data_IF_440561429207
#
_entry.id   IF_440561429207
#
_cell.length_a   1.000
_cell.length_b   1.000
_cell.length_c   1.000
_cell.angle_alpha   90.00
_cell.angle_beta   90.00
_cell.angle_gamma   90.00
#
_symmetry.space_group_name_H-M   'P 1'
#
loop_
_entity.id
_entity.type
_entity.pdbx_description
1 polymer ?
#
# COMPACT_ATOMS: atom_id res chain seq x y z
N UNK A 1 -21.43 -11.67 -17.96
CA UNK A 1 -21.13 -12.08 -16.89
C UNK A 1 -19.92 -13.11 -16.57
N UNK A 2 -20.21 -14.13 -17.50
CA UNK A 2 -18.64 -15.16 -17.62
C UNK A 2 -17.90 -14.90 -17.96
N UNK A 3 -17.60 -13.90 -19.12
CA UNK A 3 -16.59 -13.24 -19.00
C UNK A 3 -16.01 -12.70 -17.96
N UNK A 4 -16.55 -11.47 -17.24
CA UNK A 4 -15.97 -11.46 -15.76
C UNK A 4 -15.72 -12.25 -14.45
N UNK A 5 -16.61 -13.43 -14.63
CA UNK A 5 -16.04 -14.18 -14.11
C UNK A 5 -14.55 -14.79 -14.16
N UNK A 6 -14.31 -15.26 -15.45
CA UNK A 6 -12.76 -15.57 -15.79
C UNK A 6 -11.87 -14.96 -15.70
N UNK A 7 -12.33 -13.49 -15.76
CA UNK A 7 -11.17 -12.06 -15.54
C UNK A 7 -10.71 -12.25 -13.95
N UNK A 8 -11.85 -12.40 -13.39
CA UNK A 8 -11.49 -12.22 -11.75
C UNK A 8 -10.93 -13.30 -11.36
N UNK A 9 -11.34 -14.36 -11.78
CA UNK A 9 -10.20 -15.35 -11.05
C UNK A 9 -8.74 -15.26 -11.49
N UNK A 10 -9.08 -15.16 -13.10
CA UNK A 10 -7.54 -15.06 -13.35
C UNK A 10 -6.88 -13.88 -12.42
N UNK A 11 -7.25 -12.77 -12.44
CA UNK A 11 -6.66 -11.49 -11.31
C UNK A 11 -6.40 -12.12 -10.10
N UNK A 12 -7.50 -12.98 -9.64
CA UNK A 12 -7.06 -12.86 -8.52
C UNK A 12 -5.93 -14.46 -7.90
N UNK A 13 -6.09 -15.57 -8.74
CA UNK A 13 -4.82 -16.40 -8.86
C UNK A 13 -3.80 -15.40 -8.40
N UNK A 14 -3.06 -14.08 -9.47
CA UNK A 14 -2.06 -13.83 -9.18
C UNK A 14 -1.97 -12.86 -7.93
N UNK A 15 -3.09 -12.51 -7.45
CA UNK A 15 -2.94 -11.79 -6.57
C UNK A 15 -2.65 -12.39 -5.06
N UNK A 16 -3.10 -13.87 -5.25
CA UNK A 16 -2.67 -15.16 -4.19
C UNK A 16 -2.02 -15.29 -4.34
N UNK A 17 -1.21 -16.00 -5.04
CA UNK A 17 0.52 -16.18 -5.11
C UNK A 17 1.39 -14.76 -4.86
N UNK A 18 0.77 -14.01 -5.54
CA UNK A 18 1.75 -12.54 -4.82
C UNK A 18 1.83 -12.26 -3.31
N UNK A 19 0.57 -12.79 -2.92
CA UNK A 19 0.79 -12.22 -1.17
C UNK A 19 1.28 -13.71 -0.28
N UNK A 20 1.19 -14.96 -1.37
CA UNK A 20 2.29 -16.40 -0.62
C UNK A 20 3.19 -16.00 -0.76
N UNK A 21 3.75 -16.20 -1.95
CA UNK A 21 5.20 -15.45 -2.30
C UNK A 21 5.88 -14.54 -1.31
N UNK A 22 5.30 -13.16 -1.22
CA UNK A 22 5.97 -12.14 -0.26
C UNK A 22 5.77 -12.76 0.88
N UNK A 23 4.84 -12.95 1.72
CA UNK A 23 4.85 -13.85 2.95
C UNK A 23 5.89 -14.72 3.03
N UNK A 24 5.40 -15.68 2.39
CA UNK A 24 6.51 -17.06 2.60
C UNK A 24 8.24 -16.75 2.80
N UNK A 25 8.66 -16.03 1.49
CA UNK A 25 10.00 -15.71 1.93
C UNK A 25 10.22 -14.67 3.16
N UNK A 26 9.25 -13.93 3.55
CA UNK A 26 9.29 -12.73 4.81
C UNK A 26 9.41 -13.83 6.08
N UNK A 27 8.38 -14.46 6.52
CA UNK A 27 8.29 -15.19 7.55
C UNK A 27 9.44 -16.10 7.60
N UNK A 28 10.33 -16.85 6.57
CA UNK A 28 11.34 -17.38 6.83
C UNK A 28 12.47 -16.62 6.71
N UNK A 29 12.74 -15.54 7.24
CA UNK A 29 14.30 -14.51 6.92
C UNK A 29 13.73 -13.82 8.18
N UNK A 30 12.87 -12.33 8.32
CA UNK A 30 12.76 -11.68 8.82
C UNK A 30 12.33 -12.22 10.58
N UNK A 31 11.39 -13.06 11.14
CA UNK A 31 11.48 -13.17 12.27
C UNK A 31 12.18 -14.11 12.58
N UNK A 32 12.90 -15.46 11.72
CA UNK A 32 13.96 -16.26 12.37
C UNK A 32 15.08 -15.57 12.54
N UNK A 33 15.61 -14.80 12.46
CA UNK A 33 16.28 -13.79 12.49
C UNK A 33 16.15 -12.77 13.42
N UNK A 34 15.27 -12.80 13.57
CA UNK A 34 14.98 -11.48 15.41
C UNK A 34 15.28 -12.32 16.49
N UNK A 35 14.89 -13.69 16.26
CA UNK A 35 15.20 -14.53 17.29
C UNK A 35 16.29 -14.65 17.78
N UNK A 36 17.97 -14.56 16.62
CA UNK A 36 19.07 -14.79 17.03
C UNK A 36 19.72 -13.31 17.84
N UNK A 37 21.02 -13.74 17.98
CA UNK A 37 22.05 -12.75 18.03
C UNK A 37 21.76 -11.31 17.64
N UNK A 38 21.82 -9.95 18.15
CA UNK A 38 21.69 -8.89 17.49
C UNK A 38 22.53 -8.61 16.00
N UNK A 39 24.19 -9.42 16.49
CA UNK A 39 24.85 -9.26 15.30
C UNK A 39 24.68 -10.48 13.81
N UNK A 40 24.04 -11.27 14.46
CA UNK A 40 23.76 -12.32 13.41
C UNK A 40 22.00 -11.66 12.63
N UNK A 41 21.15 -11.08 13.26
CA UNK A 41 20.46 -10.54 12.57
C UNK A 41 20.53 -8.99 11.93
N UNK A 42 21.60 -8.73 12.02
CA UNK A 42 22.44 -7.74 11.44
C UNK A 42 23.03 -7.81 10.06
N UNK A 43 23.59 -8.98 10.08
CA UNK A 43 24.61 -9.45 9.05
C UNK A 43 23.48 -10.37 7.94
N UNK A 44 22.70 -10.93 8.60
CA UNK A 44 21.25 -11.97 7.73
C UNK A 44 20.67 -10.81 6.96
N UNK A 45 19.90 -10.05 7.93
CA UNK A 45 18.92 -8.98 7.39
C UNK A 45 19.83 -7.87 6.05
N UNK A 46 21.24 -7.48 6.23
CA UNK A 46 21.95 -6.97 5.28
C UNK A 46 22.28 -7.33 3.98
N UNK A 47 21.69 -9.04 4.19
CA UNK A 47 22.52 -9.85 3.62
C UNK A 47 21.23 -9.92 2.32
N UNK A 48 20.13 -10.38 3.20
CA UNK A 48 18.55 -10.18 2.63
C UNK A 48 18.62 -9.15 1.72
N UNK A 49 18.45 -8.21 2.57
CA UNK A 49 17.88 -6.35 1.57
C UNK A 49 19.32 -6.07 0.47
N UNK A 50 20.66 -6.39 0.78
CA UNK A 50 21.58 -6.76 -1.10
C UNK A 50 21.17 -7.50 -1.34
N UNK A 51 20.56 -8.54 -1.45
CA UNK A 51 20.75 -9.53 -2.49
C UNK A 51 19.09 -9.48 -3.13
N UNK A 52 18.21 -9.27 -2.09
CA UNK A 52 16.67 -8.88 -2.94
C UNK A 52 17.13 -7.74 -3.37
N UNK A 53 17.13 -6.79 -3.06
CA UNK A 53 17.11 -5.05 -3.99
C UNK A 53 18.19 -5.40 -5.28
N UNK A 54 19.27 -6.02 -5.27
CA UNK A 54 20.13 -6.26 -6.41
C UNK A 54 19.52 -7.31 -7.56
N UNK A 55 18.41 -8.15 -6.86
CA UNK A 55 18.00 -9.38 -7.65
C UNK A 55 17.03 -8.59 -8.59
N UNK A 56 16.09 -7.84 -7.65
CA UNK A 56 14.94 -6.76 -8.29
C UNK A 56 15.61 -5.51 -9.15
N UNK A 57 17.30 -4.85 -8.60
CA UNK A 57 17.61 -4.30 -9.86
C UNK A 57 17.81 -4.47 -11.57
N UNK A 58 18.50 -6.21 -11.16
CA UNK A 58 18.90 -6.55 -12.31
C UNK A 58 17.38 -6.86 -13.22
N UNK A 59 16.25 -7.53 -12.43
CA UNK A 59 14.99 -7.87 -13.26
C UNK A 59 14.64 -6.57 -14.19
N UNK A 60 14.49 -5.24 -13.27
CA UNK A 60 14.08 -4.02 -13.71
C UNK A 60 15.07 -3.57 -14.86
N UNK A 61 16.14 -3.44 -14.21
CA UNK A 61 17.38 -3.22 -15.96
C UNK A 61 17.44 -3.92 -16.66
N UNK A 62 17.01 -5.14 -16.64
CA UNK A 62 17.64 -6.18 -18.22
C UNK A 62 16.51 -6.68 -18.43
N UNK A 63 15.08 -6.69 -17.75
CA UNK A 63 13.76 -7.06 -18.34
C UNK A 63 12.51 -6.06 -18.71
N UNK A 64 12.41 -5.07 -17.54
CA UNK A 64 11.07 -4.31 -17.96
C UNK A 64 11.52 -2.80 -16.59
N UNK A 65 12.16 -1.87 -17.59
CA UNK A 65 12.41 -0.54 -16.39
C UNK A 65 10.82 -0.41 -16.22
N UNK A 66 10.02 -0.39 -16.89
CA UNK A 66 8.62 0.33 -16.86
C UNK A 66 7.94 -0.76 -14.98
N UNK A 67 8.47 -1.63 -15.03
CA UNK A 67 7.92 -2.64 -13.40
C UNK A 67 8.38 -2.20 -12.35
N UNK A 68 8.88 -0.79 -12.46
CA UNK A 68 9.39 -0.11 -11.00
C UNK A 68 8.50 0.78 -10.28
N UNK A 69 8.72 0.73 -8.80
CA UNK A 69 7.53 1.42 -8.44
C UNK A 69 6.57 1.12 -8.26
N UNK A 70 5.47 1.72 -8.05
CA UNK A 70 3.88 1.14 -7.78
C UNK A 70 3.26 -0.21 -8.62
N UNK A 71 3.07 0.48 -9.96
CA UNK A 71 2.36 -0.07 -10.98
C UNK A 71 1.06 0.61 -11.33
N UNK A 72 0.50 1.15 -10.49
CA UNK A 72 -0.64 1.93 -10.25
C UNK A 72 -0.96 3.21 -11.11
N UNK A 73 0.02 3.95 -11.24
CA UNK A 73 0.74 5.03 -12.28
C UNK A 73 0.68 4.14 -14.21
N UNK A 74 1.57 3.73 -13.83
CA UNK A 74 0.88 2.73 -15.21
C UNK A 74 0.05 2.34 -15.75
N UNK A 75 -0.80 1.61 -14.75
CA UNK A 75 -2.42 1.43 -15.30
C UNK A 75 -3.46 2.35 -15.11
N UNK A 76 -2.53 3.71 -14.75
CA UNK A 76 -3.65 4.58 -15.22
C UNK A 76 -3.46 5.10 -16.65
N UNK A 77 -1.97 5.06 -16.83
CA UNK A 77 -1.70 5.54 -18.25
C UNK A 77 -2.24 4.47 -19.07
N UNK A 78 -2.19 3.07 -18.83
CA UNK A 78 -2.58 2.18 -19.79
C UNK A 78 -4.37 2.21 -20.08
N UNK A 79 -4.75 2.57 -18.69
CA UNK A 79 -6.26 2.57 -19.24
C UNK A 79 -6.68 3.54 -20.07
N UNK A 80 -6.01 4.78 -19.36
CA UNK A 80 -6.38 6.28 -20.56
C UNK A 80 -5.91 6.34 -21.96
N UNK A 81 -4.80 5.90 -21.84
CA UNK A 81 -4.01 6.55 -23.27
C UNK A 81 -3.48 4.68 -24.08
N UNK A 82 -3.57 3.63 -23.88
CA UNK A 82 -3.09 2.45 -24.36
C UNK A 82 -4.16 1.47 -24.75
N UNK A 83 -5.34 1.78 -24.33
CA UNK A 83 -6.68 1.07 -24.76
C UNK A 83 -7.00 -0.50 -23.52
N UNK A 84 -6.26 0.23 -22.02
CA UNK A 84 -6.50 -1.32 -21.15
C UNK A 84 -5.24 -2.17 -21.53
N UNK A 85 -4.25 -2.15 -22.64
CA UNK A 85 -3.34 -3.15 -22.52
C UNK A 85 -2.06 -3.08 -22.05
N UNK A 86 -2.08 -4.02 -20.91
CA UNK A 86 -0.58 -3.91 -20.21
C UNK A 86 0.19 -5.24 -21.00
N UNK A 87 1.33 -4.96 -20.78
CA UNK A 87 2.23 -5.64 -21.28
C UNK A 87 2.26 -6.77 -20.45
N UNK A 88 1.99 -8.28 -20.50
CA UNK A 88 2.31 -9.12 -19.89
C UNK A 88 4.10 -9.58 -19.22
N UNK A 89 5.30 -9.09 -20.18
CA UNK A 89 6.74 -8.73 -19.49
C UNK A 89 6.51 -8.21 -18.29
N UNK A 90 6.12 -6.65 -18.22
CA UNK A 90 6.24 -5.77 -17.06
C UNK A 90 4.98 -6.71 -15.74
N UNK A 91 4.24 -7.48 -16.17
CA UNK A 91 3.43 -7.77 -15.22
C UNK A 91 4.21 -9.26 -14.50
N UNK A 92 4.55 -10.04 -15.07
CA UNK A 92 5.47 -11.06 -14.50
C UNK A 92 6.95 -10.25 -13.50
N UNK A 93 7.08 -9.42 -14.26
CA UNK A 93 8.52 -8.30 -13.62
C UNK A 93 8.19 -8.15 -12.57
N UNK A 94 7.20 -7.32 -12.29
CA UNK A 94 6.37 -6.46 -11.54
C UNK A 94 6.13 -7.78 -10.39
N UNK A 95 5.55 -8.72 -10.72
CA UNK A 95 4.95 -9.78 -9.66
C UNK A 95 6.29 -10.63 -9.34
N UNK A 96 7.28 -10.90 -9.57
CA UNK A 96 8.60 -11.30 -9.30
C UNK A 96 9.41 -10.85 -8.54
N UNK A 97 9.63 -9.28 -9.10
CA UNK A 97 10.42 -8.24 -8.52
C UNK A 97 9.70 -7.48 -6.77
N UNK A 98 7.96 -7.41 -6.78
CA UNK A 98 7.13 -7.45 -5.79
C UNK A 98 8.02 -8.69 -4.67
N UNK A 99 7.61 -9.77 -5.24
CA UNK A 99 8.22 -11.09 -4.26
C UNK A 99 9.40 -10.98 -3.19
N UNK A 100 10.19 -10.70 -4.15
CA UNK A 100 11.39 -10.26 -4.01
C UNK A 100 11.89 -9.56 -3.39
N UNK A 101 11.53 -7.88 -3.77
CA UNK A 101 11.48 -6.78 -2.68
C UNK A 101 11.17 -6.95 -1.50
N UNK A 102 9.90 -7.43 -1.20
CA UNK A 102 9.22 -7.15 -0.02
C UNK A 102 9.11 -8.52 0.75
N UNK A 103 9.47 -9.56 0.35
CA UNK A 103 9.60 -10.91 0.92
C UNK A 103 11.21 -10.53 1.46
N UNK A 104 12.19 -9.70 0.90
CA UNK A 104 13.45 -9.48 1.03
C UNK A 104 13.43 -8.48 2.31
N UNK A 105 12.48 -7.86 2.66
CA UNK A 105 12.41 -6.83 3.69
C UNK A 105 12.21 -4.98 3.12
N UNK A 106 12.26 -4.98 1.82
CA UNK A 106 11.70 -3.55 1.36
C UNK A 106 10.44 -2.84 1.90
N UNK A 107 11.20 -1.92 2.51
CA UNK A 107 9.48 -0.91 3.11
C UNK A 107 8.58 -0.59 2.23
N UNK A 108 7.95 -1.59 1.38
CA UNK A 108 7.49 -1.45 0.28
C UNK A 108 6.05 -2.00 0.29
N UNK A 109 5.03 -1.54 -0.19
CA UNK A 109 3.55 -1.74 -0.21
C UNK A 109 2.87 -3.83 -1.48
N UNK A 110 2.19 -4.62 -1.12
CA UNK A 110 2.12 -5.43 -2.20
C UNK A 110 0.89 -4.71 -3.39
N UNK A 111 0.30 -4.02 -2.95
CA UNK A 111 -0.84 -3.83 -3.64
C UNK A 111 -0.23 -3.02 -5.22
N UNK A 112 0.24 -2.39 -5.17
CA UNK A 112 0.48 -1.66 -6.55
C UNK A 112 0.83 -2.82 -7.31
N UNK A 113 1.86 -3.64 -7.15
CA UNK A 113 2.45 -5.09 -7.91
C UNK A 113 1.07 -5.89 -7.83
N UNK A 114 0.39 -6.19 -7.31
CA UNK A 114 -0.88 -7.13 -7.31
C UNK A 114 -2.01 -6.28 -8.25
N UNK A 115 -2.26 -5.22 -7.93
CA UNK A 115 -3.14 -4.50 -9.18
C UNK A 115 -3.25 -4.53 -10.41
N UNK A 116 -1.55 -4.33 -10.53
CA UNK A 116 -1.01 -3.81 -11.71
C UNK A 116 -0.72 -5.21 -12.77
N UNK A 117 -0.14 -6.67 -11.71
CA UNK A 117 -0.34 -7.85 -12.50
C UNK A 117 -1.59 -8.57 -12.13
N UNK A 118 -2.85 -8.09 -11.83
CA UNK A 118 -3.91 -8.54 -11.35
C UNK A 118 -4.74 -8.16 -12.91
N UNK A 119 -4.59 -6.86 -13.06
CA UNK A 119 -5.09 -6.30 -14.36
C UNK A 119 -4.48 -7.00 -15.61
N UNK A 120 -3.15 -6.99 -15.96
CA UNK A 120 -2.48 -7.47 -16.94
C UNK A 120 -2.87 -8.69 -17.27
N UNK A 121 -2.90 -9.54 -16.11
CA UNK A 121 -3.59 -11.06 -16.17
C UNK A 121 -4.92 -10.79 -17.04
N UNK A 122 -5.82 -10.30 -16.58
CA UNK A 122 -7.01 -10.37 -17.35
C UNK A 122 -7.24 -9.47 -18.19
N UNK A 123 -6.59 -8.57 -18.84
CA UNK A 123 -6.44 -7.75 -20.04
C UNK A 123 -5.60 -9.12 -20.93
N UNK A 124 -4.56 -9.36 -20.57
CA UNK A 124 -3.71 -10.36 -21.55
C UNK A 124 -4.79 -11.62 -21.97
N UNK A 125 -5.60 -12.03 -20.36
CA UNK A 125 -6.19 -13.44 -21.36
C UNK A 125 -7.47 -12.98 -21.89
N UNK A 126 -8.35 -11.74 -21.95
CA UNK A 126 -9.28 -11.14 -23.04
C UNK A 126 -8.66 -11.08 -24.41
N UNK A 127 -7.49 -10.64 -24.50
CA UNK A 127 -6.72 -10.71 -26.11
C UNK A 127 -6.61 -11.65 -26.26
N UNK A 128 -5.97 -13.00 -25.89
CA UNK A 128 -6.24 -14.50 -26.54
C UNK A 128 -7.52 -14.83 -26.49
N UNK A 129 -8.43 -14.90 -26.32
CA UNK A 129 -9.84 -14.56 -25.87
C UNK A 129 -10.59 -14.13 -27.40
N UNK A 130 -9.77 -13.55 -28.07
CA UNK A 130 -10.17 -12.57 -28.92
C UNK A 130 -11.10 -11.42 -29.01
N UNK A 131 -11.32 -10.59 -27.53
CA UNK A 131 -11.81 -9.70 -27.08
C UNK A 131 -10.94 -8.67 -26.75
N UNK A 132 -9.69 -8.12 -28.14
CA UNK A 132 -9.02 -7.16 -28.24
C UNK A 132 -9.11 -5.62 -28.73
N UNK A 133 -10.59 -4.82 -28.49
CA UNK A 133 -11.11 -3.77 -28.63
C UNK A 133 -10.19 -2.91 -27.52
N UNK A 134 -10.11 -1.53 -27.67
CA UNK A 134 -9.78 -1.24 -26.76
C UNK A 134 -10.86 -1.35 -25.11
N UNK A 135 -12.20 -0.98 -25.40
CA UNK A 135 -12.71 -0.75 -24.75
C UNK A 135 -13.11 -2.81 -23.77
N UNK A 136 -13.01 -3.44 -24.81
CA UNK A 136 -13.24 -4.60 -23.99
C UNK A 136 -12.01 -4.90 -23.31
N UNK A 137 -10.42 -4.69 -23.54
CA UNK A 137 -9.39 -4.83 -22.96
C UNK A 137 -9.14 -3.85 -21.76
N UNK A 138 -9.55 -2.49 -21.55
CA UNK A 138 -10.00 -1.63 -20.64
C UNK A 138 -10.92 -2.37 -19.61
N UNK A 139 -11.75 -2.60 -19.94
CA UNK A 139 -13.04 -3.01 -18.63
C UNK A 139 -12.89 -5.28 -18.35
N UNK A 140 -11.68 -5.48 -18.75
CA UNK A 140 -11.01 -6.36 -18.49
C UNK A 140 -9.85 -6.32 -17.36
N UNK A 141 -8.97 -5.09 -17.96
CA UNK A 141 -8.07 -4.44 -16.94
C UNK A 141 -8.63 -4.28 -15.55
N UNK A 142 -9.92 -3.60 -15.72
CA UNK A 142 -10.63 -2.65 -14.42
C UNK A 142 -11.09 -4.15 -13.45
N UNK A 143 -11.84 -4.88 -14.21
CA UNK A 143 -11.88 -6.54 -13.93
C UNK A 143 -11.32 -7.45 -12.85
N UNK A 144 -9.76 -7.35 -13.80
CA UNK A 144 -9.20 -7.99 -13.03
C UNK A 144 -7.97 -7.19 -11.91
N UNK A 145 -8.12 -5.61 -11.80
CA UNK A 145 -7.50 -5.06 -11.07
C UNK A 145 -8.14 -4.73 -9.62
N UNK A 146 -9.61 -5.07 -9.60
CA UNK A 146 -10.67 -5.28 -9.12
C UNK A 146 -10.42 -6.40 -7.98
N UNK A 147 -10.69 -7.56 -8.67
CA UNK A 147 -10.80 -8.74 -8.13
C UNK A 147 -9.42 -9.13 -7.55
N UNK A 148 -8.03 -8.70 -7.83
CA UNK A 148 -7.07 -8.57 -7.48
C UNK A 148 -6.39 -7.73 -6.40
N UNK A 149 -7.65 -6.41 -6.12
CA UNK A 149 -7.06 -5.79 -4.82
C UNK A 149 -8.22 -6.46 -3.60
N UNK A 150 -9.08 -6.75 -4.36
CA UNK A 150 -9.93 -7.68 -3.35
C UNK A 150 -9.60 -8.60 -2.41
N UNK A 151 -8.98 -9.74 -3.92
CA UNK A 151 -8.42 -10.94 -2.97
C UNK A 151 -6.85 -10.19 -2.01
N UNK A 152 -6.57 -9.38 -2.64
CA UNK A 152 -5.09 -8.86 -1.92
C UNK A 152 -5.33 -8.62 -0.04
N UNK A 153 -6.50 -7.73 -0.55
CA UNK A 153 -6.71 -7.26 1.05
C UNK A 153 -8.56 -8.20 2.03
N UNK A 154 -8.51 -9.06 0.93
CA UNK A 154 -10.18 -8.91 1.60
C UNK A 154 -11.10 -8.14 1.60
N UNK A 155 -11.17 -7.03 0.86
CA UNK A 155 -11.86 -5.85 0.75
C UNK A 155 -12.42 -5.57 -0.50
N UNK A 156 -13.88 -6.28 -0.64
CA UNK A 156 -14.57 -6.21 -1.96
C UNK A 156 -14.97 -4.30 -2.25
N UNK A 157 -15.08 -3.90 -1.34
CA UNK A 157 -16.00 -2.51 -1.41
C UNK A 157 -15.08 -1.52 -1.90
N UNK A 158 -13.86 -1.81 -0.99
CA UNK A 158 -12.53 -0.60 -1.51
C UNK A 158 -11.92 -1.07 -2.83
N UNK A 159 -12.13 -2.12 -3.37
CA UNK A 159 -11.86 -2.83 -4.44
C UNK A 159 -12.80 -1.92 -5.95
N UNK A 160 -14.16 -1.72 -5.27
CA UNK A 160 -14.86 -1.39 -6.16
C UNK A 160 -14.53 0.20 -6.22
N UNK A 161 -14.68 1.04 -5.16
CA UNK A 161 -14.41 2.35 -5.09
C UNK A 161 -12.62 2.47 -5.51
N UNK A 162 -12.15 2.13 -5.27
CA UNK A 162 -10.45 2.14 -6.02
C UNK A 162 -10.76 1.88 -7.49
N UNK A 163 -11.52 1.22 -8.08
CA UNK A 163 -11.14 1.16 -9.57
C UNK A 163 -12.32 1.77 -10.03
N UNK A 164 -13.35 3.10 -9.43
CA UNK A 164 -13.91 4.09 -9.71
C UNK A 164 -13.44 5.43 -9.50
N UNK A 165 -12.60 5.62 -8.07
CA UNK A 165 -12.15 7.08 -7.90
C UNK A 165 -10.75 7.12 -8.52
N UNK A 166 -10.00 6.07 -8.40
CA UNK A 166 -8.61 6.11 -8.55
C UNK A 166 -8.23 5.51 -10.20
N UNK A 167 -8.73 4.61 -10.37
CA UNK A 167 -8.54 4.23 -11.79
C UNK A 167 -9.26 4.51 -12.91
N UNK A 168 -10.50 4.66 -12.72
CA UNK A 168 -12.04 5.45 -13.89
C UNK A 168 -11.62 6.07 -13.80
N UNK A 169 -11.98 7.08 -12.71
CA UNK A 169 -11.91 8.97 -12.30
C UNK A 169 -13.47 9.30 -12.47
N UNK A 170 -14.35 8.15 -13.57
CA UNK A 170 -15.50 8.39 -13.28
C UNK A 170 -16.48 7.21 -12.87
N UNK A 171 -17.65 7.78 -12.50
CA UNK A 171 -18.69 6.44 -12.29
C UNK A 171 -19.48 6.17 -13.24
N UNK A 172 -19.21 5.19 -14.26
CA UNK A 172 -19.92 4.72 -15.39
C UNK A 172 -20.68 3.43 -14.73
N UNK A 173 -21.79 3.31 -14.94
CA UNK A 173 -22.70 1.68 -14.53
C UNK A 173 -22.48 1.11 -14.44
N UNK A 174 -21.96 1.07 -16.23
CA UNK A 174 -21.32 -0.30 -16.85
C UNK A 174 -19.85 -0.98 -15.46
N UNK A 175 -19.12 0.07 -15.38
CA UNK A 175 -17.90 -0.49 -14.64
C UNK A 175 -18.21 -0.82 -13.50
N UNK A 176 -19.41 0.21 -12.44
CA UNK A 176 -20.02 -0.34 -11.50
C UNK A 176 -20.38 -1.94 -11.06
N UNK A 177 -21.04 -2.81 -12.43
CA UNK A 177 -21.69 -3.76 -12.05
C UNK A 177 -20.69 -4.75 -12.73
N UNK A 178 -19.79 -4.48 -13.03
CA UNK A 178 -18.18 -5.78 -13.65
C UNK A 178 -17.36 -5.65 -12.49
N UNK A 179 -17.30 -4.41 -11.78
CA UNK A 179 -16.11 -4.29 -10.75
C UNK A 179 -16.81 -4.82 -9.29
N UNK A 180 -17.84 -4.48 -9.28
CA UNK A 180 -18.91 -5.63 -8.14
C UNK A 180 -18.43 -7.16 -7.76
N UNK A 181 -19.03 -7.59 -9.24
CA UNK A 181 -18.98 -9.23 -9.41
C UNK A 181 -17.49 -9.18 -9.13
N UNK A 182 -16.46 -9.09 -9.99
CA UNK A 182 -15.13 -8.92 -9.72
C UNK A 182 -14.34 -9.30 -8.58
N UNK A 183 -14.82 -8.32 -7.67
CA UNK A 183 -14.70 -7.97 -6.04
C UNK A 183 -14.91 -8.96 -5.37
N UNK A 184 -16.72 -9.04 -5.05
CA UNK A 184 -17.34 -10.30 -4.65
C UNK A 184 -16.15 -11.93 -5.37
N UNK A 185 -15.79 -11.91 -6.32
CA UNK A 185 -14.99 -13.46 -6.84
C UNK A 185 -13.92 -13.30 -6.23
N UNK A 186 -13.54 -12.19 -5.90
CA UNK A 186 -11.62 -11.92 -5.84
C UNK A 186 -11.77 -12.34 -3.89
N UNK A 187 -12.61 -11.73 -3.44
CA UNK A 187 -12.80 -11.91 -1.81
C UNK A 187 -12.99 -13.57 -1.96
N UNK A 188 -14.20 -14.35 -1.99
CA UNK A 188 -13.94 -15.48 -2.36
C UNK A 188 -13.28 -16.16 -2.93
N UNK A 189 -12.22 -16.29 -3.89
CA UNK A 189 -10.96 -16.88 -4.26
C UNK A 189 -9.84 -16.76 -2.84
N UNK A 190 -9.87 -15.48 -2.20
CA UNK A 190 -9.26 -15.57 -1.08
C UNK A 190 -9.64 -16.25 0.56
N UNK A 191 -10.67 -16.16 0.74
CA UNK A 191 -11.62 -17.11 1.59
C UNK A 191 -11.34 -19.00 1.30
N UNK A 192 -11.11 -19.18 -0.44
CA UNK A 192 -10.85 -20.97 -0.36
C UNK A 192 -9.80 -20.90 -0.39
N UNK A 193 -8.74 -20.09 -0.91
CA UNK A 193 -7.11 -20.24 -0.61
C UNK A 193 -6.39 -19.93 0.51
N UNK A 194 -6.59 -18.86 1.32
CA UNK A 194 -5.98 -17.91 2.51
C UNK A 194 -6.45 -17.87 3.63
N UNK A 195 -7.94 -17.91 3.60
CA UNK A 195 -9.12 -17.72 4.87
C UNK A 195 -9.86 -16.98 4.65
N UNK A 196 -11.28 -17.13 5.76
CA UNK A 196 -12.16 -15.94 6.02
C UNK A 196 -11.52 -14.73 7.28
N UNK A 197 -10.62 -13.85 7.34
CA UNK A 197 -10.38 -13.42 7.68
C UNK A 197 -9.70 -11.85 7.31
N UNK A 198 -10.59 -10.50 8.37
CA UNK A 198 -9.87 -9.38 7.94
C UNK A 198 -8.45 -9.34 7.98
N UNK A 199 -7.82 -8.28 7.54
CA UNK A 199 -6.06 -8.43 7.34
C UNK A 199 -5.88 -7.95 8.90
N UNK A 200 -6.44 -7.04 9.84
CA UNK A 200 -6.52 -6.77 11.23
C UNK A 200 -7.75 -7.40 12.02
N UNK A 201 -6.78 -8.14 12.63
CA UNK A 201 -7.84 -8.46 13.74
C UNK A 201 -8.11 -7.33 15.05
N UNK A 202 -9.31 -6.67 15.23
CA UNK A 202 -9.09 -5.65 15.85
C UNK A 202 -10.14 -5.68 17.21
N UNK A 203 -9.75 -5.61 18.62
CA UNK A 203 -10.59 -5.64 20.00
C UNK A 203 -12.19 -4.96 19.33
N UNK A 204 -12.74 -5.64 19.79
CA UNK A 204 -14.77 -4.64 19.86
C UNK A 204 -14.24 -3.33 20.59
N UNK A 205 -15.28 -2.90 19.90
CA UNK A 205 -14.65 -1.11 20.12
C UNK A 205 -16.27 -1.28 20.91
N UNK A 206 -16.17 -0.71 22.44
CA UNK A 206 -17.26 -0.73 23.00
C UNK A 206 -17.24 0.57 23.88
N UNK A 207 -16.59 1.64 24.46
CA UNK A 207 -16.77 2.63 24.39
C UNK A 207 -15.90 3.61 23.49
N UNK A 208 -16.89 4.39 22.91
CA UNK A 208 -16.62 5.42 22.27
C UNK A 208 -17.30 6.47 22.87
N UNK A 209 -16.19 7.51 22.96
CA UNK A 209 -16.60 9.10 23.96
C UNK A 209 -16.23 9.90 23.25
N UNK A 210 -17.63 10.56 23.23
CA UNK A 210 -17.55 12.24 22.07
C UNK A 210 -15.84 13.13 22.09
N UNK A 211 -15.37 12.83 23.33
CA UNK A 211 -14.19 13.23 23.25
C UNK A 211 -13.04 12.61 22.06
N UNK A 212 -13.64 11.23 21.53
CA UNK A 212 -12.41 10.25 20.52
C UNK A 212 -13.20 11.19 19.12
N UNK A 213 -14.55 11.87 18.86
CA UNK A 213 -14.62 12.24 17.83
C UNK A 213 -14.14 13.87 17.87
N UNK A 214 -14.39 14.30 19.14
CA UNK A 214 -13.41 15.52 19.43
C UNK A 214 -11.90 15.97 18.53
N UNK A 215 -11.27 14.88 18.77
CA UNK A 215 -9.92 14.67 18.31
C UNK A 215 -9.65 14.08 17.24
N UNK A 216 -10.71 13.07 16.61
CA UNK A 216 -10.47 12.73 15.28
C UNK A 216 -10.09 13.80 14.57
N UNK A 217 -10.30 14.83 13.95
CA UNK A 217 -9.51 16.08 13.33
C UNK A 217 -8.19 16.29 13.31
N UNK A 218 -7.90 16.39 14.94
CA UNK A 218 -6.54 16.74 14.89
C UNK A 218 -5.45 15.33 14.93
N UNK A 219 -6.16 14.29 15.09
CA UNK A 219 -5.79 13.04 14.21
C UNK A 219 -5.32 13.07 12.97
N UNK A 220 -6.59 12.88 12.23
CA UNK A 220 -6.69 13.02 10.37
C UNK A 220 -5.83 13.81 10.26
N UNK A 221 -5.59 15.44 10.44
CA UNK A 221 -5.15 16.43 10.25
C UNK A 221 -3.11 16.40 10.37
N UNK A 222 -2.82 15.63 11.34
CA UNK A 222 -1.71 15.29 11.72
C UNK A 222 -1.20 13.66 10.99
N UNK A 223 -1.99 12.79 10.67
CA UNK A 223 -1.88 11.99 9.65
C UNK A 223 -1.65 12.86 8.38
N UNK A 224 -2.72 13.33 7.80
CA UNK A 224 -2.64 13.60 6.34
C UNK A 224 -1.45 14.47 6.25
N UNK A 225 -0.83 15.21 7.56
CA UNK A 225 1.00 15.99 7.07
C UNK A 225 2.12 14.98 6.78
N UNK A 226 1.94 13.72 7.70
CA UNK A 226 2.70 13.13 7.11
C UNK A 226 2.83 12.43 6.09
N UNK A 227 1.28 12.22 5.57
CA UNK A 227 1.36 11.33 3.87
C UNK A 227 1.69 12.64 2.94
N UNK A 228 1.18 13.75 3.12
CA UNK A 228 1.76 14.63 2.32
C UNK A 228 3.06 14.93 2.15
N UNK A 229 4.19 14.93 3.53
CA UNK A 229 5.21 14.74 3.92
C UNK A 229 5.75 13.79 3.27
N UNK A 230 5.62 12.64 3.07
CA UNK A 230 6.07 11.71 2.34
C UNK A 230 5.85 11.34 0.69
N UNK A 231 4.57 12.38 0.08
CA UNK A 231 4.57 12.36 -1.07
C UNK A 231 5.94 13.15 -1.45
N UNK A 232 5.79 14.34 -0.84
CA UNK A 232 6.86 15.71 -1.06
C UNK A 232 8.41 15.20 -1.44
N UNK A 233 8.50 14.51 -0.33
CA UNK A 233 10.02 14.02 -0.32
C UNK A 233 10.19 12.90 -1.00
N UNK A 234 9.18 11.68 -1.12
CA UNK A 234 9.70 10.61 -2.46
C UNK A 234 9.59 11.25 -3.33
N UNK A 235 8.82 12.17 -3.54
CA UNK A 235 8.58 13.01 -5.24
C UNK A 235 9.92 13.77 -5.25
N UNK A 236 10.46 14.27 -4.63
CA UNK A 236 11.82 14.81 -4.68
C UNK A 236 12.87 14.11 -5.15
N UNK A 237 12.69 13.10 -3.76
CA UNK A 237 14.03 12.28 -3.55
C UNK A 237 13.64 11.56 -5.30
N UNK A 238 12.77 10.59 -5.83
CA UNK A 238 12.76 10.38 -6.96
C UNK A 238 13.52 11.27 -8.00
N UNK A 239 12.77 12.07 -8.32
CA UNK A 239 13.12 13.00 -9.25
C UNK A 239 14.71 13.13 -9.42
N UNK A 240 15.36 13.85 -7.87
CA UNK A 240 16.78 13.92 -7.54
C UNK A 240 17.42 12.75 -7.96
N UNK A 241 17.14 12.03 -8.00
CA UNK A 241 17.79 10.11 -7.82
C UNK A 241 18.09 10.34 -9.66
N UNK A 242 16.67 10.41 -10.24
CA UNK A 242 17.22 10.15 -11.69
C UNK A 242 17.94 11.62 -12.37
N UNK A 243 17.47 12.72 -11.84
CA UNK A 243 18.37 13.59 -12.50
C UNK A 243 20.11 13.44 -11.91
N UNK A 244 20.69 13.06 -11.11
CA UNK A 244 21.98 13.23 -10.32
C UNK A 244 22.56 12.07 -10.34
N UNK A 245 22.01 10.95 -10.20
CA UNK A 245 22.52 9.58 -10.02
C UNK A 245 23.31 9.23 -11.18
N UNK A 246 24.74 8.78 -11.03
CA UNK A 246 25.83 8.19 -11.61
C UNK A 246 25.27 6.85 -11.58
N UNK A 247 24.89 6.14 -10.87
CA UNK A 247 24.39 4.66 -10.91
C UNK A 247 23.79 4.32 -11.56
N UNK A 248 24.05 3.19 -12.49
CA UNK A 248 23.26 2.41 -13.76
C UNK A 248 22.11 1.91 -12.85
N UNK A 249 20.91 2.55 -14.05
CA UNK A 249 19.48 2.48 -13.21
C UNK A 249 19.13 0.85 -12.31
N UNK A 250 20.02 -0.53 -12.65
CA UNK A 250 19.82 -1.56 -12.20
C UNK A 250 20.40 -1.70 -11.16
N UNK A 251 21.55 -0.66 -10.62
CA UNK A 251 22.18 -0.89 -9.35
C UNK A 251 21.53 0.33 -7.65
N UNK A 252 20.49 0.93 -8.69
CA UNK A 252 20.13 2.32 -7.50
C UNK A 252 19.21 1.43 -6.85
N UNK A 253 18.22 0.17 -6.78
CA UNK A 253 17.40 -0.10 -5.78
C UNK A 253 18.28 -0.83 -4.69
N UNK A 254 19.18 -1.26 -4.69
CA UNK A 254 20.37 -1.36 -3.52
C UNK A 254 20.71 -0.34 -2.79
N UNK A 255 21.13 0.85 -3.16
CA UNK A 255 20.99 1.78 -2.35
C UNK A 255 19.99 2.13 -1.58
N UNK A 256 18.67 2.18 -1.81
CA UNK A 256 17.60 2.28 -1.52
C UNK A 256 17.44 1.09 -0.29
N UNK A 257 17.83 0.00 -0.78
CA UNK A 257 17.86 -1.31 0.27
C UNK A 257 18.46 -0.78 1.58
N UNK A 258 20.08 -0.49 1.05
CA UNK A 258 20.21 -0.22 2.57
C UNK A 258 20.48 0.76 3.51
N UNK A 259 19.52 1.99 2.90
CA UNK A 259 18.76 2.85 3.87
C UNK A 259 17.79 2.06 4.59
N UNK A 260 16.83 1.06 4.19
CA UNK A 260 15.92 0.28 4.53
C UNK A 260 16.65 -0.51 6.09
N UNK A 261 18.10 -1.34 5.60
CA UNK A 261 18.49 -1.84 6.07
C UNK A 261 18.94 -0.83 7.36
N UNK A 262 20.05 -0.01 7.18
CA UNK A 262 19.94 0.71 8.44
C UNK A 262 18.90 1.79 9.42
N UNK A 263 17.65 1.85 9.12
CA UNK A 263 16.61 2.74 9.50
C UNK A 263 16.18 1.12 9.96
N UNK A 264 15.79 0.20 9.59
CA UNK A 264 15.43 -0.89 10.16
C UNK A 264 15.83 -1.68 11.23
N UNK A 265 17.02 -1.92 10.84
CA UNK A 265 17.89 -2.30 12.12
C UNK A 265 18.18 -1.66 12.94
N UNK A 266 18.10 0.30 13.19
CA UNK A 266 18.77 0.64 14.44
C UNK A 266 16.99 0.47 15.30
N UNK A 267 15.58 0.37 14.51
CA UNK A 267 14.35 0.72 15.09
C UNK A 267 14.68 -0.86 15.85
N UNK A 268 14.97 -2.21 15.13
CA UNK A 268 15.18 -3.23 15.65
C UNK A 268 16.14 -3.36 16.72
N UNK A 269 17.07 -3.11 16.53
CA UNK A 269 17.85 -2.59 18.08
C UNK A 269 17.33 -1.56 19.30
N UNK A 270 17.04 -0.94 19.01
CA UNK A 270 15.95 -0.16 19.93
C UNK A 270 14.73 -0.37 20.79
N UNK A 271 14.48 -1.12 19.89
CA UNK A 271 12.53 -1.21 20.29
C UNK A 271 12.24 -2.96 20.27
N UNK A 272 13.09 -3.89 19.35
CA UNK A 272 12.68 -5.17 19.39
C UNK A 272 11.92 -5.13 18.14
N UNK A 273 11.29 -3.99 17.36
CA UNK A 273 9.49 -4.06 16.53
C UNK A 273 10.60 -4.50 14.71
N UNK A 274 10.22 -4.87 14.05
CA UNK A 274 10.68 -5.11 12.62
C UNK A 274 9.84 -3.90 11.69
N UNK A 275 9.11 -3.10 12.32
CA UNK A 275 7.78 -2.89 11.43
C UNK A 275 7.81 -2.06 10.32
N UNK A 276 9.55 -1.57 10.19
CA UNK A 276 10.14 -0.75 9.39
C UNK A 276 10.74 -1.75 7.91
N UNK A 277 10.68 -3.37 8.48
CA UNK A 277 10.73 -3.70 7.14
C UNK A 277 9.68 -3.88 6.37
N UNK A 278 9.69 -4.51 5.06
CA UNK A 278 8.59 -5.40 4.58
C UNK A 278 7.11 -4.44 5.00
N UNK A 279 5.70 -4.67 4.91
CA UNK A 279 4.60 -4.16 5.10
C UNK A 279 4.65 -3.80 5.85
N UNK A 280 5.03 -4.51 7.52
CA UNK A 280 4.52 -3.95 8.61
C UNK A 280 3.32 -4.15 9.68
N UNK A 281 2.58 -5.63 8.83
CA UNK A 281 1.60 -5.82 9.19
C UNK A 281 1.91 -6.45 10.85
N UNK A 282 2.77 -6.90 11.54
CA UNK A 282 3.09 -6.89 13.12
C UNK A 282 2.68 -6.12 13.64
N UNK A 283 3.74 -5.25 13.41
CA UNK A 283 3.61 -4.45 14.47
C UNK A 283 2.42 -3.15 14.71
N UNK A 284 1.98 -3.06 13.43
CA UNK A 284 0.37 -2.40 13.20
C UNK A 284 -0.75 -3.43 13.88
N UNK A 285 -0.46 -4.58 13.84
CA UNK A 285 -1.30 -5.23 14.38
C UNK A 285 -1.63 -4.94 16.12
N UNK A 286 0.33 -5.35 16.44
CA UNK A 286 0.34 -5.13 17.53
C UNK A 286 -0.02 -3.59 18.28
N UNK A 287 -0.18 -2.66 17.66
CA UNK A 287 -0.07 -1.29 18.04
C UNK A 287 -1.93 -1.41 18.29
N UNK A 288 -2.97 -1.74 16.97
CA UNK A 288 -3.94 -1.93 17.40
C UNK A 288 -4.56 -2.55 18.24
N UNK A 289 -3.68 -3.64 18.96
CA UNK A 289 -3.75 -4.39 20.44
C UNK A 289 -3.81 -3.45 21.75
N UNK A 290 -2.64 -2.32 21.33
CA UNK A 290 -2.38 -1.89 22.61
C UNK A 290 -1.06 -2.08 23.17
N UNK A 291 -0.68 -3.17 22.15
CA UNK A 291 1.39 -3.30 22.42
C UNK A 291 2.50 -2.94 22.08
N UNK A 292 2.15 -1.83 21.73
CA UNK A 292 2.88 -0.49 21.11
C UNK A 292 3.10 0.47 22.06
N UNK A 293 3.98 1.07 22.52
CA UNK A 293 4.07 2.25 23.37
C UNK A 293 3.84 3.84 22.31
N UNK A 294 3.81 4.78 23.19
CA UNK A 294 3.65 5.58 21.78
C UNK A 294 5.35 5.93 21.48
N UNK A 295 6.40 6.03 22.28
CA UNK A 295 7.47 6.51 21.71
C UNK A 295 7.78 5.51 20.74
N UNK A 296 8.01 3.97 20.93
CA UNK A 296 7.88 3.00 19.81
C UNK A 296 7.21 3.71 18.49
N UNK A 297 6.09 3.83 18.96
CA UNK A 297 5.00 4.44 17.55
C UNK A 297 5.37 5.36 16.78
N UNK A 298 6.17 6.62 17.76
CA UNK A 298 6.55 7.54 16.90
C UNK A 298 8.14 7.26 16.30
N UNK A 299 8.55 6.18 16.82
CA UNK A 299 9.98 5.63 16.44
C UNK A 299 9.44 5.29 15.05
N UNK A 300 9.24 3.97 14.83
CA UNK A 300 8.62 3.46 14.01
C UNK A 300 8.04 4.29 12.61
N UNK A 301 6.82 5.22 13.20
CA UNK A 301 6.63 6.46 12.14
C UNK A 301 7.90 6.69 11.47
N UNK A 302 8.63 7.41 11.97
CA UNK A 302 9.69 8.14 11.46
C UNK A 302 10.61 7.53 10.71
N UNK A 303 11.01 6.23 10.98
CA UNK A 303 11.70 5.38 10.62
C UNK A 303 11.41 4.95 9.14
N UNK A 304 10.03 4.64 9.46
CA UNK A 304 8.74 3.89 8.16
C UNK A 304 8.42 5.07 6.97
N UNK A 305 8.32 6.07 7.42
CA UNK A 305 8.23 6.89 6.37
C UNK A 305 9.42 6.98 5.66
N UNK A 306 9.97 7.25 6.47
CA UNK A 306 11.95 7.80 5.91
C UNK A 306 12.16 6.17 4.74
N UNK A 307 12.30 5.23 5.63
CA UNK A 307 12.73 4.03 4.51
C UNK A 307 11.63 3.56 3.42
N UNK A 308 10.52 4.13 3.39
CA UNK A 308 9.73 4.16 2.13
C UNK A 308 9.72 5.07 1.54
N UNK A 309 10.36 5.83 1.35
CA UNK A 309 10.42 7.34 1.00
C UNK A 309 11.89 7.14 0.49
N UNK A 310 12.94 6.88 0.62
CA UNK A 310 14.03 6.26 0.35
C UNK A 310 14.22 5.21 -0.68
N UNK A 311 13.10 3.68 -0.71
CA UNK A 311 13.74 2.73 -1.45
C UNK A 311 12.62 3.01 -2.20
N UNK A 312 11.47 3.77 -2.55
CA UNK A 312 10.68 3.87 -3.53
C UNK A 312 11.42 5.60 -4.70
N UNK A 313 12.03 5.99 -3.59
CA UNK A 313 12.64 6.80 -4.81
C UNK A 313 14.28 6.74 -5.37
N UNK A 314 15.05 5.83 -4.80
CA UNK A 314 15.76 4.70 -5.46
C UNK A 314 15.44 3.78 -6.31
N UNK A 315 14.22 3.57 -6.84
CA UNK A 315 13.89 2.93 -8.03
C UNK A 315 13.27 1.78 -7.65
N UNK A 316 12.69 1.38 -6.15
CA UNK A 316 12.09 0.00 -5.50
C UNK A 316 10.99 -0.68 -6.28
N UNK A 317 10.85 -1.95 -6.07
CA UNK A 317 9.65 -2.54 -6.83
C UNK A 317 8.79 -2.50 -5.49
N UNK A 318 7.59 -2.22 -5.45
CA UNK A 318 6.48 -1.95 -4.96
C UNK A 318 5.99 -0.82 -4.81
N UNK A 319 4.55 -1.15 -3.73
CA UNK A 319 3.30 0.03 -3.98
C UNK A 319 3.80 0.82 -2.47
N UNK A 320 3.02 1.89 -2.52
CA UNK A 320 2.90 2.58 -1.25
C UNK A 320 2.34 2.65 -0.01
N UNK A 321 0.54 1.88 -0.61
CA UNK A 321 -0.47 1.82 0.57
C UNK A 321 -0.59 1.38 1.63
N UNK A 322 0.43 -0.04 1.41
CA UNK A 322 0.39 -0.36 3.26
C UNK A 322 1.14 0.47 4.03
N UNK A 323 2.81 0.90 3.58
CA UNK A 323 3.17 1.73 4.36
C UNK A 323 2.32 2.87 4.57
N UNK A 324 1.54 3.79 3.77
CA UNK A 324 1.06 4.76 4.06
C UNK A 324 -0.18 4.76 5.23
N UNK A 325 -0.53 3.17 5.14
CA UNK A 325 -1.87 3.19 6.18
C UNK A 325 -1.04 2.70 7.50
N UNK A 326 0.47 2.18 7.42
CA UNK A 326 1.40 2.00 8.95
C UNK A 326 1.31 3.38 9.21
N UNK A 327 2.01 3.88 8.45
CA UNK A 327 2.49 5.61 9.21
C UNK A 327 1.15 6.38 10.14
N UNK A 328 -0.01 6.49 9.11
CA UNK A 328 -0.95 6.81 9.53
C UNK A 328 -1.69 6.46 10.83
N UNK A 329 -2.09 5.12 10.93
CA UNK A 329 -2.09 4.43 12.13
C UNK A 329 -1.03 5.25 13.14
N UNK A 330 0.39 5.04 12.92
CA UNK A 330 1.11 5.11 13.87
C UNK A 330 1.30 6.86 14.37
N UNK A 331 1.14 8.06 13.31
CA UNK A 331 0.71 9.00 13.41
C UNK A 331 -0.81 9.27 14.59
N UNK A 332 -2.01 8.44 14.45
CA UNK A 332 -3.27 8.98 15.04
C UNK A 332 -2.73 8.29 16.47
N UNK A 333 -1.99 7.15 16.53
CA UNK A 333 -2.05 6.78 18.23
C UNK A 333 -1.43 7.31 18.58
N UNK A 334 -0.12 8.44 18.05
CA UNK A 334 0.93 9.32 18.86
C UNK A 334 -0.01 10.76 19.13
N UNK A 335 -1.03 10.56 18.48
CA UNK A 335 -1.87 11.98 18.66
C UNK A 335 -2.53 11.33 19.58
N UNK A 336 -3.04 10.66 20.02
CA UNK A 336 -3.93 9.79 20.92
C UNK A 336 -3.19 9.95 22.09
N UNK A 337 -2.15 8.94 22.03
CA UNK A 337 -1.34 9.06 23.77
C UNK A 337 -0.97 10.44 23.87
N UNK A 338 -0.33 11.42 22.98
CA UNK A 338 -0.19 12.34 23.51
C UNK A 338 -1.49 13.43 24.46
N UNK A 339 -2.60 13.17 24.01
CA UNK A 339 -3.68 13.82 24.69
C UNK A 339 -4.46 13.21 26.36
N UNK A 340 -3.68 11.61 25.64
CA UNK A 340 -3.81 11.06 27.21
C UNK A 340 -2.97 11.79 28.01
N UNK A 341 -1.76 11.90 27.84
CA UNK A 341 -0.81 12.54 28.76
C UNK A 341 -0.53 13.55 28.97
N UNK A 342 -1.92 14.69 28.44
CA UNK A 342 -1.64 16.15 28.65
C UNK A 342 -3.46 15.91 29.85
N UNK A 343 -3.86 15.05 30.45
CA UNK A 343 -4.97 14.57 31.28
C UNK A 343 -6.32 14.68 30.18
N UNK A 344 -5.92 14.68 29.19
CA UNK A 344 -7.35 14.38 28.28
C UNK A 344 -7.69 12.76 28.63
N UNK A 345 -8.88 12.49 29.30
CA UNK A 345 -9.01 11.01 29.80
C UNK A 345 -9.43 10.34 28.37
N UNK A 346 -8.93 9.86 27.82
CA UNK A 346 -8.73 8.44 26.92
C UNK A 346 -9.29 7.14 27.43
N UNK A 347 -9.81 6.58 26.50
CA UNK A 347 -9.73 5.22 27.11
C UNK A 347 -8.52 4.52 25.89
N UNK A 348 -8.44 2.94 25.65
CA UNK A 348 -8.11 2.20 24.63
C UNK A 348 -9.07 2.41 23.56
N UNK A 349 -9.82 2.44 23.26
CA UNK A 349 -10.69 2.48 22.47
C UNK A 349 -10.36 3.43 21.41
N UNK A 350 -10.53 5.16 22.42
CA UNK A 350 -10.00 5.81 21.93
C UNK A 350 -8.75 5.94 21.01
N UNK A 351 -7.63 5.55 21.99
CA UNK A 351 -6.11 5.42 20.96
C UNK A 351 -6.95 4.48 19.67
N UNK A 352 -7.33 3.17 19.81
CA UNK A 352 -7.39 2.47 18.53
C UNK A 352 -8.29 3.18 17.64
N UNK A 353 -9.52 3.85 17.83
CA UNK A 353 -10.23 4.63 17.00
C UNK A 353 -9.49 6.06 16.12
N UNK A 354 -8.45 6.70 16.86
CA UNK A 354 -7.99 7.82 16.24
C UNK A 354 -6.85 7.26 15.55
N UNK A 355 -5.84 5.63 15.59
CA UNK A 355 -5.29 5.34 14.75
C UNK A 355 -5.76 5.15 13.62
N UNK A 356 -6.52 4.32 13.83
CA UNK A 356 -7.98 3.91 12.29
C UNK A 356 -8.39 5.05 11.29
N UNK A 357 -8.80 6.08 12.35
CA UNK A 357 -8.45 7.36 11.85
C UNK A 357 -7.38 7.77 10.92
N UNK A 358 -6.13 7.72 11.85
CA UNK A 358 -5.15 8.27 10.96
C UNK A 358 -4.99 6.93 9.48
N UNK A 359 -5.04 6.09 9.43
CA UNK A 359 -5.10 5.02 9.00
C UNK A 359 -5.73 5.49 7.37
N UNK A 360 -6.87 6.01 7.48
CA UNK A 360 -7.06 6.43 6.35
C UNK A 360 -7.36 7.87 5.62
N UNK A 361 -7.08 9.13 6.72
CA UNK A 361 -6.87 10.30 6.50
C UNK A 361 -5.18 10.32 6.09
N UNK A 362 -4.39 9.52 6.20
CA UNK A 362 -2.92 9.37 5.60
C UNK A 362 -2.81 8.49 4.06
N UNK A 363 -3.63 8.07 3.84
CA UNK A 363 -3.84 7.33 3.07
C UNK A 363 -4.67 7.93 2.07
N UNK A 364 -5.55 8.87 2.23
CA UNK A 364 -6.57 9.42 1.68
C UNK A 364 -5.45 10.73 1.05
N UNK A 365 -4.87 11.36 2.00
CA UNK A 365 -4.45 12.57 1.71
C UNK A 365 -3.13 12.48 0.34
N UNK A 366 -2.23 11.39 0.15
CA UNK A 366 -1.54 10.88 -1.05
C UNK A 366 -1.87 10.54 -1.98
N UNK A 367 -3.35 9.63 -2.23
CA UNK A 367 -3.85 9.38 -3.58
C UNK A 367 -5.01 9.93 -3.50
N UNK A 368 -5.43 10.75 -2.68
CA UNK A 368 -6.64 10.81 -2.75
C UNK A 368 -7.87 10.59 -3.35
N UNK A 369 -8.20 9.19 -2.76
CA UNK A 369 -9.25 8.82 -3.12
C UNK A 369 -10.22 8.47 -1.87
N UNK A 370 -10.88 9.28 -1.18
CA UNK A 370 -11.67 9.22 0.19
C UNK A 370 -12.68 8.23 0.21
N UNK A 371 -13.38 7.56 -0.54
CA UNK A 371 -14.24 7.07 -0.04
C UNK A 371 -13.17 5.13 -0.22
N UNK A 372 -12.22 5.31 -1.03
CA UNK A 372 -11.42 4.09 -1.35
C UNK A 372 -10.53 3.95 0.46
N UNK A 373 -10.27 5.10 0.57
CA UNK A 373 -9.26 5.52 2.15
C UNK A 373 -10.21 4.60 3.01
N UNK A 374 -11.83 5.30 3.54
CA UNK A 374 -12.59 4.82 4.44
C UNK A 374 -12.68 3.67 4.15
N UNK A 375 -12.91 2.94 3.00
CA UNK A 375 -13.80 1.56 2.89
C UNK A 375 -12.79 0.60 3.23
N UNK A 376 -11.62 0.85 2.41
CA UNK A 376 -10.32 0.28 3.19
C UNK A 376 -9.71 -0.14 4.18
N UNK A 377 -10.14 0.88 5.10
CA UNK A 377 -9.75 0.52 6.68
C UNK A 377 -11.10 -0.06 7.47
N UNK A 378 -12.48 0.15 7.05
CA UNK A 378 -13.44 -0.05 7.79
C UNK A 378 -13.26 -1.55 7.13
N UNK A 379 -13.00 -2.15 5.93
CA UNK A 379 -13.15 -3.36 5.59
C UNK A 379 -12.10 -4.20 6.27
N UNK A 380 -10.65 -3.63 6.54
CA UNK A 380 -9.48 -4.60 6.87
C UNK A 380 -9.65 -4.47 8.61
N UNK A 381 -10.92 -4.45 9.25
CA UNK A 381 -10.93 -3.86 10.58
C UNK A 381 -12.75 -4.82 10.91
N UNK A 382 -13.23 -4.52 10.31
CA UNK A 382 -14.52 -4.96 10.24
C UNK A 382 -15.54 -4.56 11.42
N UNK A 383 -14.85 -3.40 11.72
CA UNK A 383 -15.74 -2.44 12.92
C UNK A 383 -16.72 -1.55 12.12
N UNK A 384 -17.74 -1.51 12.12
CA UNK A 384 -19.01 -0.26 11.81
C UNK A 384 -19.09 0.84 12.75
N UNK A 385 -18.68 0.56 13.98
CA UNK A 385 -18.57 1.54 14.85
C UNK A 385 -17.55 2.87 14.64
N UNK A 386 -16.53 2.65 14.10
CA UNK A 386 -15.56 3.77 13.38
C UNK A 386 -15.58 4.59 12.80
N UNK A 387 -17.22 3.52 11.43
CA UNK A 387 -17.35 4.66 10.08
C UNK A 387 -17.42 6.10 10.38
N UNK A 388 -18.25 6.46 11.35
CA UNK A 388 -18.44 7.71 11.01
C UNK A 388 -16.97 9.01 11.61
N UNK A 389 -16.17 8.61 12.74
CA UNK A 389 -15.07 8.90 13.28
C UNK A 389 -13.65 9.09 11.50
N UNK A 390 -14.18 7.72 10.87
CA UNK A 390 -13.44 8.01 9.56
C UNK A 390 -13.76 8.85 8.58
N UNK A 391 -15.05 9.40 8.57
CA UNK A 391 -15.69 10.02 7.93
C UNK A 391 -15.18 11.28 8.00
N UNK A 392 -15.05 12.11 9.03
CA UNK A 392 -14.05 13.26 9.65
C UNK A 392 -12.65 13.17 9.60
N UNK A 393 -12.62 11.78 9.69
CA UNK A 393 -10.88 11.91 9.11
C UNK A 393 -10.76 12.02 7.45
N UNK A 394 -11.29 11.42 6.46
CA UNK A 394 -11.41 11.52 5.34
C UNK A 394 -11.42 13.11 4.63
N UNK A 395 -12.53 13.73 5.26
CA UNK A 395 -12.84 15.26 4.65
C UNK A 395 -11.84 16.05 5.39
N UNK A 396 -11.61 15.79 6.74
CA UNK A 396 -9.88 16.67 7.28
C UNK A 396 -9.01 16.55 6.43
N UNK A 397 -8.60 14.96 5.66
CA UNK A 397 -7.68 14.89 4.88
C UNK A 397 -7.74 15.58 3.51
N UNK A 398 -9.02 15.70 3.05
CA UNK A 398 -9.04 16.05 1.86
C UNK A 398 -8.68 17.51 1.82
N UNK A 399 -9.10 17.92 3.02
CA UNK A 399 -9.24 19.79 3.52
C UNK A 399 -7.33 20.00 3.41
N UNK A 400 -6.68 19.11 4.33
CA UNK A 400 -5.69 18.91 4.04
C UNK A 400 -4.69 19.19 2.76
N UNK A 401 -5.01 17.91 2.26
CA UNK A 401 -4.34 17.49 0.66
C UNK A 401 -5.00 18.80 -0.42
N UNK A 402 -6.00 19.73 -0.36
CA UNK A 402 -6.27 20.85 -1.18
C UNK A 402 -5.11 21.70 -0.74
N UNK A 403 -5.35 21.79 0.52
CA UNK A 403 -4.05 23.40 0.93
C UNK A 403 -2.96 23.07 0.75
N UNK A 404 -2.38 21.76 1.36
CA UNK A 404 -0.81 21.57 1.28
C UNK A 404 -0.25 20.48 0.25
N UNK A 405 -1.40 19.61 -0.52
CA UNK A 405 -1.09 18.87 -0.88
C UNK A 405 -0.52 18.78 -2.31
N UNK A 406 -0.85 20.00 -3.08
CA UNK A 406 -0.60 20.14 -4.20
C UNK A 406 -1.27 20.19 -5.56
N UNK A 407 -1.37 20.79 -6.98
CA UNK A 407 -2.15 20.10 -8.10
C UNK A 407 -2.63 18.72 -7.86
N UNK A 408 -1.66 17.63 -8.02
CA UNK A 408 -1.51 16.11 -8.31
C UNK A 408 -1.88 15.47 -7.05
N UNK A 409 -2.06 13.99 -7.15
CA UNK A 409 -2.66 12.74 -6.32
C UNK A 409 -0.94 12.27 -6.22
N UNK A 410 -0.42 12.04 -5.46
CA UNK A 410 1.00 10.69 -5.67
C UNK A 410 1.29 10.13 -7.17
N UNK A 411 0.20 9.39 -7.27
CA UNK A 411 0.24 8.61 -8.62
C UNK A 411 0.01 8.95 -10.13
N UNK A 412 -0.54 10.70 -10.00
CA UNK A 412 -0.28 11.32 -11.27
C UNK A 412 0.87 12.37 -11.17
N UNK A 413 1.47 12.57 -10.04
CA UNK A 413 2.90 13.27 -10.24
C UNK A 413 3.96 12.12 -10.23
N UNK A 414 3.56 10.87 -10.08
CA UNK A 414 4.63 10.36 -10.60
C UNK A 414 5.01 9.68 -12.13
N UNK A 415 3.48 9.99 -12.90
CA UNK A 415 3.25 10.14 -14.16
C UNK A 415 4.05 11.22 -14.98
N UNK A 416 3.33 12.22 -14.55
CA UNK A 416 3.93 13.55 -14.76
C UNK A 416 5.27 13.67 -15.11
N UNK A 417 6.38 13.17 -13.45
CA UNK A 417 7.92 13.28 -13.55
C UNK A 417 8.49 12.28 -14.77
N UNK A 418 7.34 11.41 -15.17
CA UNK A 418 7.50 10.23 -16.07
C UNK A 418 7.22 10.79 -17.40
N UNK A 419 6.62 11.95 -17.94
CA UNK A 419 6.41 12.65 -18.67
C UNK A 419 5.31 12.29 -19.54
N UNK A 420 4.07 11.82 -19.07
CA UNK A 420 2.93 11.38 -19.21
C UNK A 420 2.00 12.10 -18.27
N UNK A 421 1.02 13.07 -19.46
CA UNK A 421 0.24 14.01 -18.60
C UNK A 421 -1.38 12.87 -19.22
N UNK A 422 -2.22 13.01 -18.07
CA UNK A 422 -3.93 12.38 -18.37
C UNK A 422 -4.49 13.59 -18.15
N UNK A 423 -5.30 13.66 -19.63
CA UNK A 423 -5.86 14.91 -19.64
C UNK A 423 -7.18 14.58 -18.82
#
# INVERSE_FOLDING_TARGET
MARTILYAIAGSLVAVVFLRGTNHIYERIFPVLARRPPIVFLAGSFASLTISSLLVGLLLGKFMPSAAGSGIPQRKAAYRLEGGRLPWRAAWVKLLGGIISLGGGASLGREGPTVYAAGAAASSLAGRLGYDTPRERTAAAATGAAAGLSAAFNTPLAAITFVLEELSGHIDSHHLDGATLASVIGAFCTWAMVGHHPAYTVPPVTEITWRSYLLAPVAAGAAAVVGIYFQRRTLYLRQRVRDTSRLPPWLRPLIGGWWVWLLGSAVFLASGHLGVFSLGYGDLSLLLHGGVTWKCALLLLLAKVSATALIYGWGGCGGIFAPTLFFGAMAGFVVASLARLSGFMLGADAELLLSLVGMSACFGAVVRAPLTALLIVFEMTHRYEIVPALMIGTVVSQAVARLWGGSHNFYDATLEQDGIVLD
#
